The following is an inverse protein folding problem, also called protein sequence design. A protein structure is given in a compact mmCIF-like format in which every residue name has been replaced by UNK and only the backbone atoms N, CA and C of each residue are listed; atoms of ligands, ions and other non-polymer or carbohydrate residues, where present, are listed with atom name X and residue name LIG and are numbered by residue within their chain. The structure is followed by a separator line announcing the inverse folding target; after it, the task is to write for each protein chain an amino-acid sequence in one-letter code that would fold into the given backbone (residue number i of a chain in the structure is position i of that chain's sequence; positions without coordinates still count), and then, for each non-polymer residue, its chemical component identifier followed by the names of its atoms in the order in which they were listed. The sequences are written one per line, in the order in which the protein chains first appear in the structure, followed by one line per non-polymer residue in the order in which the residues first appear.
data_IF_553219469287
#
_entry.id   IF_553219469287
#
_cell.length_a   1.000
_cell.length_b   1.000
_cell.length_c   1.000
_cell.angle_alpha   90.00
_cell.angle_beta   90.00
_cell.angle_gamma   90.00
#
_symmetry.space_group_name_H-M   'P 1'
#
loop_
_entity.id
_entity.type
_entity.pdbx_description
1 polymer ?
#
# COMPACT_ATOMS: atom_id res chain seq x y z
N UNK A 1 -0.64 -12.40 0.06
CA UNK A 1 -1.90 -12.43 -0.05
C UNK A 1 -2.88 -10.55 -0.80
N UNK A 2 -3.71 -11.30 -1.99
CA UNK A 2 -4.41 -10.27 -2.41
C UNK A 2 -5.96 -10.89 -2.87
N UNK A 3 -6.69 -9.82 -1.51
CA UNK A 3 -8.46 -10.38 -1.47
C UNK A 3 -8.97 -8.93 -2.26
N UNK A 4 -9.97 -10.13 -3.25
CA UNK A 4 -11.09 -8.72 -4.35
C UNK A 4 -12.18 -8.77 -4.39
N UNK A 5 -13.26 -8.40 -3.94
CA UNK A 5 -14.78 -8.41 -3.84
C UNK A 5 -14.82 -6.95 -5.24
N UNK A 6 -15.54 -7.24 -5.96
CA UNK A 6 -16.20 -6.48 -7.18
C UNK A 6 -17.59 -6.71 -7.82
N UNK A 7 -18.51 -5.94 -7.25
CA UNK A 7 -19.97 -6.19 -7.35
C UNK A 7 -20.76 -5.61 -8.24
N UNK A 8 -21.30 -5.41 -9.18
CA UNK A 8 -22.08 -4.69 -9.84
C UNK A 8 -23.72 -5.35 -10.00
N UNK A 9 -24.82 -3.73 -9.44
CA UNK A 9 -26.09 -4.26 -9.55
C UNK A 9 -26.59 -3.49 -10.67
N UNK A 10 -27.35 -3.89 -11.46
CA UNK A 10 -27.92 -3.45 -12.88
C UNK A 10 -29.64 -3.47 -12.17
N UNK A 11 -30.29 -2.15 -12.68
CA UNK A 11 -31.98 -2.03 -12.57
C UNK A 11 -32.74 -1.11 -13.17
N UNK A 12 -33.17 -2.00 -14.49
CA UNK A 12 -34.23 -1.26 -15.07
C UNK A 12 -35.29 -0.74 -14.08
N UNK A 13 -35.51 0.50 -13.77
CA UNK A 13 -36.38 0.92 -13.60
C UNK A 13 -37.73 1.26 -13.88
N UNK A 14 -37.53 1.88 -15.43
CA UNK A 14 -39.20 1.58 -16.09
C UNK A 14 -38.34 1.22 -17.27
N UNK A 15 -39.26 1.42 -18.74
CA UNK A 15 -39.07 1.63 -19.70
C UNK A 15 -38.12 2.72 -20.61
N UNK A 16 -37.93 3.81 -19.49
CA UNK A 16 -37.06 4.51 -19.90
C UNK A 16 -35.82 5.06 -19.18
N UNK A 17 -35.64 4.78 -18.08
CA UNK A 17 -34.66 4.91 -16.90
C UNK A 17 -34.17 3.09 -16.39
N UNK A 18 -32.50 3.22 -17.14
CA UNK A 18 -31.94 1.91 -16.61
C UNK A 18 -30.80 2.70 -15.55
N UNK A 19 -30.94 1.75 -14.48
CA UNK A 19 -29.60 2.14 -13.50
C UNK A 19 -28.62 1.60 -13.04
N UNK A 20 -27.30 1.67 -12.68
CA UNK A 20 -26.42 1.02 -12.36
C UNK A 20 -25.47 1.29 -10.98
N UNK A 21 -25.24 0.24 -9.92
CA UNK A 21 -24.04 0.57 -9.01
C UNK A 21 -23.15 -0.32 -9.08
N UNK A 22 -21.83 0.01 -9.25
CA UNK A 22 -20.82 -0.77 -8.85
C UNK A 22 -19.99 -0.64 -7.48
N UNK A 23 -19.45 -1.41 -6.39
CA UNK A 23 -18.85 -1.11 -5.64
C UNK A 23 -17.51 -2.13 -5.79
N UNK A 24 -16.34 -1.95 -5.06
CA UNK A 24 -15.40 -2.68 -5.34
C UNK A 24 -14.64 -2.31 -4.64
N UNK A 25 -13.91 -3.46 -3.73
CA UNK A 25 -12.87 -3.54 -2.86
C UNK A 25 -11.90 -4.41 -2.86
N UNK A 26 -10.62 -3.82 -2.54
CA UNK A 26 -9.24 -4.43 -2.62
C UNK A 26 -8.47 -4.47 -1.75
N UNK A 27 -8.38 -5.68 -0.80
CA UNK A 27 -6.81 -6.01 0.24
C UNK A 27 -5.88 -6.46 -0.31
N UNK A 28 -4.58 -6.21 -0.18
CA UNK A 28 -3.27 -7.10 0.04
C UNK A 28 -2.90 -6.75 0.71
N UNK A 29 -1.54 -7.38 1.02
CA UNK A 29 -0.80 -7.91 2.29
C UNK A 29 0.49 -8.56 1.56
N UNK A 30 2.11 -8.04 1.58
CA UNK A 30 3.10 -8.66 0.96
C UNK A 30 3.95 -8.49 2.03
N UNK A 31 5.46 -9.27 2.17
CA UNK A 31 6.22 -9.30 2.26
C UNK A 31 7.30 -9.20 1.12
N UNK A 32 7.79 -7.91 1.09
CA UNK A 32 9.56 -8.04 0.45
C UNK A 32 10.37 -8.27 0.99
N UNK A 33 11.32 -9.92 1.35
CA UNK A 33 12.57 -10.10 1.31
C UNK A 33 13.38 -9.47 1.14
N UNK A 34 14.65 -9.14 1.84
CA UNK A 34 16.04 -8.93 1.95
C UNK A 34 16.86 -9.94 1.49
N UNK A 35 18.14 -9.11 1.25
CA UNK A 35 19.28 -9.78 0.74
C UNK A 35 19.83 -10.90 1.57
N UNK A 36 19.80 -10.11 3.25
CA UNK A 36 20.56 -10.94 4.19
C UNK A 36 18.87 -11.01 4.79
N UNK A 37 18.24 -11.68 4.63
CA UNK A 37 16.92 -12.14 5.39
C UNK A 37 16.58 -11.75 6.27
N UNK A 38 15.60 -11.88 7.40
CA UNK A 38 14.72 -11.70 8.15
C UNK A 38 15.18 -11.20 9.42
N UNK A 39 16.72 -11.20 9.64
CA UNK A 39 18.10 -11.01 10.79
C UNK A 39 18.61 -9.90 10.82
N UNK A 40 19.34 -9.47 9.63
CA UNK A 40 20.24 -8.61 9.09
C UNK A 40 19.74 -7.80 8.12
N UNK A 41 18.84 -8.32 7.60
CA UNK A 41 17.93 -7.12 6.44
C UNK A 41 18.73 -7.05 5.47
N UNK A 42 19.05 -5.71 4.96
CA UNK A 42 19.46 -4.99 3.52
C UNK A 42 18.54 -4.85 3.13
N UNK A 43 19.07 -4.10 1.87
CA UNK A 43 18.28 -4.32 0.20
C UNK A 43 17.41 -5.30 0.12
N UNK A 44 15.93 -4.49 -0.80
CA UNK A 44 15.33 -6.17 -1.01
C UNK A 44 15.79 -6.58 -1.80
N UNK A 45 15.16 -7.66 -1.76
CA UNK A 45 15.06 -8.46 -3.41
C UNK A 45 14.33 -8.16 -4.62
N UNK A 46 14.71 -7.99 -5.53
CA UNK A 46 14.34 -7.84 -6.75
C UNK A 46 14.27 -6.20 -7.12
N UNK A 47 15.16 -5.35 -6.51
CA UNK A 47 15.27 -4.39 -6.64
C UNK A 47 14.97 -2.87 -6.05
N UNK A 48 14.28 -1.97 -6.75
CA UNK A 48 13.68 -0.81 -6.02
C UNK A 48 12.66 -0.80 -5.30
N UNK A 49 12.41 -2.03 -4.79
CA UNK A 49 10.99 -2.17 -4.07
C UNK A 49 11.14 -1.52 -2.38
N UNK A 50 10.25 -1.33 -1.38
CA UNK A 50 10.16 -1.65 -0.23
C UNK A 50 10.46 -2.71 0.47
N UNK A 51 11.72 -2.74 1.08
CA UNK A 51 11.98 -4.21 2.03
C UNK A 51 10.63 -4.23 3.44
N UNK A 52 10.53 -5.05 3.85
CA UNK A 52 9.46 -5.08 4.77
C UNK A 52 7.98 -6.04 4.22
N UNK A 53 6.96 -5.33 5.15
CA UNK A 53 5.52 -5.36 4.98
C UNK A 53 4.89 -4.21 4.46
N UNK A 54 4.30 -4.74 3.13
CA UNK A 54 3.66 -4.16 2.50
C UNK A 54 1.81 -4.07 3.12
N UNK A 55 1.22 -3.35 2.82
CA UNK A 55 -0.37 -3.49 2.91
C UNK A 55 -1.36 -2.33 2.34
N UNK A 56 -2.46 -2.81 2.40
CA UNK A 56 -3.77 -1.46 1.47
C UNK A 56 -4.62 -2.10 1.23
N UNK A 57 -5.62 -0.75 1.17
CA UNK A 57 -6.86 -1.36 0.98
C UNK A 57 -7.47 -0.22 -0.39
N UNK A 58 -8.03 -1.03 -1.32
CA UNK A 58 -8.60 0.59 -2.53
C UNK A 58 -10.59 -0.11 -2.81
N UNK A 59 -11.05 1.05 -2.39
CA UNK A 59 -12.28 1.33 -1.90
C UNK A 59 -12.63 2.12 -3.57
N UNK A 60 -13.33 1.31 -4.19
CA UNK A 60 -13.85 2.09 -5.41
C UNK A 60 -15.56 2.28 -5.77
N UNK A 61 -16.46 2.92 -5.73
CA UNK A 61 -18.13 3.10 -5.86
C UNK A 61 -18.15 3.87 -7.44
N UNK A 62 -18.95 3.19 -8.29
CA UNK A 62 -19.57 3.86 -9.13
C UNK A 62 -21.19 3.63 -9.24
N UNK A 63 -21.60 5.00 -9.12
CA UNK A 63 -23.23 4.83 -9.70
C UNK A 63 -22.94 5.36 -11.24
N UNK A 64 -24.34 4.88 -12.05
CA UNK A 64 -24.48 5.84 -13.07
C UNK A 64 -26.39 5.29 -13.71
N UNK A 65 -26.11 6.04 -14.97
CA UNK A 65 -27.73 5.39 -15.38
C UNK A 65 -27.97 6.58 -16.44
N UNK A 66 -29.13 5.36 -17.61
CA UNK A 66 -29.35 5.70 -19.05
C UNK A 66 -30.33 6.34 -18.72
N UNK A 67 -30.86 7.52 -19.55
CA UNK A 67 -32.23 8.10 -19.33
C UNK A 67 -32.57 7.95 -21.00
N UNK A 68 -33.80 7.40 -21.35
CA UNK A 68 -34.02 7.72 -22.86
C UNK A 68 -35.61 8.78 -22.83
N UNK A 69 -35.01 9.80 -23.64
CA UNK A 69 -36.81 10.94 -23.01
C UNK A 69 -37.08 10.92 -24.49
N UNK A 70 -36.50 10.40 -25.87
CA UNK A 70 -37.17 10.11 -27.45
C UNK A 70 -36.59 9.35 -27.36
N UNK A 71 -36.61 8.01 -29.32
CA UNK A 71 -36.30 7.42 -29.63
C UNK A 71 -35.56 7.67 -29.99
N UNK A 72 -34.85 9.15 -30.64
CA UNK A 72 -33.96 9.88 -31.10
C UNK A 72 -32.49 10.34 -29.57
N UNK A 73 -33.16 10.47 -28.64
CA UNK A 73 -32.58 11.25 -27.87
C UNK A 73 -32.42 10.36 -26.28
N UNK A 74 -31.14 9.91 -25.66
CA UNK A 74 -30.86 9.43 -24.44
C UNK A 74 -29.96 10.21 -23.97
N UNK A 75 -29.77 10.72 -22.12
CA UNK A 75 -28.97 10.80 -21.88
C UNK A 75 -28.10 9.92 -20.97
N UNK A 76 -26.94 9.54 -20.90
CA UNK A 76 -25.93 9.16 -19.85
C UNK A 76 -25.44 9.54 -18.90
N UNK A 77 -25.20 9.35 -18.08
CA UNK A 77 -24.10 9.37 -16.47
C UNK A 77 -23.79 9.07 -15.60
N UNK A 78 -22.50 9.14 -15.09
CA UNK A 78 -22.48 7.95 -13.68
C UNK A 78 -20.92 9.51 -12.96
N UNK A 79 -21.11 9.03 -11.88
CA UNK A 79 -19.96 8.90 -11.32
C UNK A 79 -19.36 8.37 -9.86
N UNK A 80 -17.75 8.50 -10.29
CA UNK A 80 -16.97 7.32 -9.54
C UNK A 80 -16.34 8.34 -8.13
N UNK A 81 -16.04 7.28 -7.35
CA UNK A 81 -15.05 7.93 -6.39
C UNK A 81 -14.43 6.42 -5.94
N UNK A 82 -13.02 6.57 -5.74
CA UNK A 82 -11.66 5.73 -5.39
C UNK A 82 -11.32 6.40 -4.47
N UNK A 83 -10.60 5.12 -3.22
CA UNK A 83 -9.94 5.40 -2.49
C UNK A 83 -9.21 4.40 -2.07
N UNK A 84 -7.98 5.31 -2.59
CA UNK A 84 -6.21 3.81 -2.69
C UNK A 84 -5.88 4.19 -1.27
N UNK A 85 -5.89 3.32 -0.62
CA UNK A 85 -4.63 3.01 0.55
C UNK A 85 -3.30 2.11 0.44
N UNK A 86 -2.64 2.54 0.57
CA UNK A 86 -1.08 2.12 0.73
C UNK A 86 -0.25 2.00 2.13
N UNK A 87 0.27 1.22 2.69
CA UNK A 87 1.24 0.67 3.96
C UNK A 87 2.32 0.53 3.34
N UNK A 88 3.21 0.58 3.70
CA UNK A 88 4.73 -0.16 3.81
C UNK A 88 6.00 0.28 5.00
N UNK A 89 6.03 -0.89 6.10
CA UNK A 89 6.95 -1.02 6.86
C UNK A 89 7.59 -2.02 7.14
N UNK A 90 8.85 -1.10 7.22
CA UNK A 90 10.31 -1.45 7.41
C UNK A 90 9.92 -3.04 8.61
N UNK A 91 11.50 -4.00 7.92
CA UNK A 91 11.22 -5.13 9.22
C UNK A 91 11.52 -4.33 10.82
N UNK A 92 11.54 -4.96 11.92
CA UNK A 92 11.36 -4.91 13.14
C UNK A 92 10.99 -3.72 13.32
N UNK A 93 9.59 -3.04 12.82
CA UNK A 93 9.03 -2.02 13.59
C UNK A 93 8.51 -2.68 14.57
N UNK A 94 8.90 -1.57 16.51
CA UNK A 94 8.16 -2.35 17.47
C UNK A 94 8.99 -3.30 18.40
N UNK A 95 10.73 -3.01 17.89
CA UNK A 95 12.15 -3.59 18.00
C UNK A 95 13.48 -3.24 17.97
N UNK A 96 13.99 -2.83 19.20
CA UNK A 96 15.27 -1.64 19.27
C UNK A 96 16.23 -2.87 18.81
N UNK A 97 16.12 -3.36 17.65
CA UNK A 97 17.44 -4.29 17.39
C UNK A 97 18.88 -4.12 17.87
N UNK A 98 19.02 -2.38 17.48
CA UNK A 98 20.29 -1.64 17.96
C UNK A 98 20.66 -1.24 19.16
N UNK A 99 19.74 -1.24 20.08
CA UNK A 99 19.20 -1.05 21.77
C UNK A 99 19.93 -2.05 22.09
N UNK A 100 18.82 -3.25 22.45
CA UNK A 100 18.45 -4.19 22.88
C UNK A 100 19.40 -5.65 22.53
N UNK A 101 19.88 -5.56 21.25
CA UNK A 101 20.55 -6.96 20.90
C UNK A 101 21.58 -6.53 21.12
N UNK A 102 21.83 -5.46 20.27
CA UNK A 102 23.85 -4.78 19.60
C UNK A 102 24.28 -4.15 20.92
N UNK A 103 23.47 -3.62 21.53
CA UNK A 103 23.85 -2.98 22.70
C UNK A 103 24.85 -1.62 22.63
N UNK A 104 24.21 -0.86 21.32
CA UNK A 104 24.87 0.34 20.86
C UNK A 104 24.31 1.42 20.71
N UNK A 105 24.37 2.13 21.95
CA UNK A 105 23.36 3.41 22.28
C UNK A 105 23.18 4.58 21.21
N UNK A 106 22.02 5.17 21.21
CA UNK A 106 21.43 6.31 20.29
C UNK A 106 21.79 5.81 18.67
N UNK A 107 21.07 4.38 18.52
CA UNK A 107 20.29 3.54 17.36
C UNK A 107 19.34 3.31 17.43
N UNK A 108 18.61 3.63 18.42
CA UNK A 108 16.85 3.09 18.58
C UNK A 108 16.40 4.43 19.12
N UNK A 109 14.93 5.09 18.74
CA UNK A 109 14.27 6.28 19.47
C UNK A 109 13.31 5.51 20.46
N UNK A 110 12.47 6.52 21.11
CA UNK A 110 11.30 5.90 21.83
C UNK A 110 9.98 6.17 21.01
N UNK A 111 9.92 6.12 19.76
CA UNK A 111 8.78 6.23 19.03
C UNK A 111 9.05 4.78 18.24
N UNK A 112 7.93 3.87 17.76
CA UNK A 112 8.21 2.96 17.10
C UNK A 112 8.70 2.74 15.82
N UNK A 113 8.48 4.42 15.08
CA UNK A 113 9.07 4.40 13.59
C UNK A 113 10.87 4.77 13.85
N UNK A 114 11.25 4.64 15.00
CA UNK A 114 12.48 4.38 15.77
C UNK A 114 13.09 3.57 15.61
N UNK A 115 12.49 2.73 16.13
CA UNK A 115 12.97 1.08 15.75
C UNK A 115 13.33 0.27 14.61
N UNK A 116 13.52 -0.67 14.73
CA UNK A 116 14.44 -1.98 13.59
C UNK A 116 15.98 -1.89 14.01
N UNK A 117 16.25 -2.22 12.81
CA UNK A 117 18.04 -2.95 12.93
C UNK A 117 18.62 -1.55 12.33
N UNK A 118 19.40 -0.57 13.16
CA UNK A 118 20.06 0.31 12.35
C UNK A 118 21.07 -0.20 11.36
N UNK A 119 20.98 1.16 9.86
CA UNK A 119 21.52 1.29 8.57
C UNK A 119 23.32 0.88 9.24
N UNK A 120 23.61 -0.01 8.94
CA UNK A 120 25.38 0.18 8.75
C UNK A 120 25.74 0.26 7.23
N UNK A 121 26.36 1.15 7.26
CA UNK A 121 26.62 1.51 5.94
C UNK A 121 28.98 1.59 6.08
N UNK A 122 29.10 0.83 5.33
CA UNK A 122 30.62 0.21 5.50
C UNK A 122 31.65 1.68 4.60
N UNK A 123 30.59 2.64 3.88
CA UNK A 123 31.48 3.43 3.90
C UNK A 123 32.93 3.12 3.04
N UNK A 124 32.91 3.49 1.66
CA UNK A 124 33.99 3.01 0.28
C UNK A 124 33.40 3.01 -0.89
N UNK A 125 34.30 3.47 -1.68
CA UNK A 125 34.45 3.41 -3.29
C UNK A 125 33.48 1.93 -4.32
N UNK A 126 33.26 0.49 -2.86
CA UNK A 126 33.27 -0.52 -3.45
C UNK A 126 32.60 -1.61 -2.31
N UNK A 127 31.48 -0.36 -1.18
CA UNK A 127 30.32 -1.38 -0.98
C UNK A 127 30.09 -2.33 -1.50
N UNK A 128 30.32 -3.34 -1.00
CA UNK A 128 29.67 -5.21 -1.16
C UNK A 128 27.73 -4.97 -0.67
N UNK A 129 27.27 -4.21 0.02
CA UNK A 129 26.33 -4.03 0.76
C UNK A 129 25.93 -3.62 1.73
N UNK A 130 24.75 -2.84 2.13
CA UNK A 130 24.15 -1.91 3.75
C UNK A 130 23.69 -3.04 4.29
N UNK A 131 23.73 -3.05 5.71
CA UNK A 131 23.33 -4.46 6.29
C UNK A 131 22.25 -3.07 7.07
N UNK A 132 21.23 -3.90 7.45
CA UNK A 132 20.04 -3.04 8.32
C UNK A 132 18.58 -2.59 7.04
N UNK A 133 18.49 -1.51 7.95
CA UNK A 133 17.03 -0.95 6.93
C UNK A 133 18.05 0.04 6.27
N UNK A 134 17.79 0.01 4.72
CA UNK A 134 18.04 0.46 3.79
C UNK A 134 17.86 1.87 3.11
N UNK A 135 16.90 2.53 4.21
CA UNK A 135 16.55 3.63 3.23
C UNK A 135 15.50 4.78 5.06
N UNK A 136 15.09 5.51 5.03
CA UNK A 136 15.06 6.38 5.55
C UNK A 136 13.11 7.31 5.65
N UNK A 137 12.80 6.72 4.27
CA UNK A 137 11.27 6.89 4.58
C UNK A 137 10.35 6.46 5.12
N UNK A 138 10.38 4.98 5.44
CA UNK A 138 9.95 3.92 6.30
C UNK A 138 9.65 4.39 7.46
N UNK A 139 8.43 3.41 7.99
CA UNK A 139 7.15 3.48 7.76
C UNK A 139 5.96 4.79 7.13
N UNK A 140 5.40 4.31 6.11
CA UNK A 140 4.52 5.23 5.58
C UNK A 140 2.89 4.87 5.63
N UNK A 141 2.24 5.75 5.84
CA UNK A 141 0.89 5.13 5.57
C UNK A 141 0.02 6.13 4.65
N UNK A 142 -0.40 5.97 3.22
CA UNK A 142 -1.07 6.78 2.23
C UNK A 142 -2.22 6.68 2.22
N UNK A 143 -3.54 7.59 2.05
CA UNK A 143 -4.28 7.60 1.45
C UNK A 143 -5.26 8.70 0.54
N UNK A 144 -5.38 8.34 -0.84
CA UNK A 144 -5.54 9.06 -1.94
C UNK A 144 -7.00 9.28 -2.97
N UNK A 145 -7.54 9.92 -2.32
CA UNK A 145 -8.96 9.61 -2.76
C UNK A 145 -9.12 10.64 -3.79
N UNK A 146 -9.84 9.80 -4.60
CA UNK A 146 -9.85 10.13 -6.48
C UNK A 146 -11.64 10.19 -7.01
N UNK A 147 -11.84 11.43 -7.33
CA UNK A 147 -13.44 11.55 -7.81
C UNK A 147 -13.53 12.28 -9.30
#
# INVERSE_FOLDING_TARGET
DRHTIDTKINWNVNSKLTTFGRFSFLHYSDITPTVFGPKLIGRPIGGSSNSGHGHGETYSTTVGGTYTFAPNFVLDAYFGFTKQGTASEQADVGKNVGLDVLGIPGTNGPRAFESGFPEMDFNGCCEFATIGIDNNFMPYYRHDPQY
#
